data_IF_634975008482
#
_entry.id   IF_634975008482
#
_cell.length_a   1.000
_cell.length_b   1.000
_cell.length_c   1.000
_cell.angle_alpha   90.00
_cell.angle_beta   90.00
_cell.angle_gamma   90.00
#
_symmetry.space_group_name_H-M   'P 1'
#
loop_
_entity.id
_entity.type
_entity.pdbx_description
1 polymer ?
#
# COMPACT_ATOMS: atom_id res chain seq x y z
N UNK A 1 -15.13 1.46 11.46
CA UNK A 1 -14.33 0.11 10.64
C UNK A 1 -13.86 -1.33 11.74
N UNK A 2 -14.91 -1.46 12.85
CA UNK A 2 -14.55 -2.57 13.54
C UNK A 2 -15.47 -3.62 13.22
N UNK A 3 -16.60 -2.78 13.29
CA UNK A 3 -18.13 -3.56 12.89
C UNK A 3 -17.88 -4.52 11.55
N UNK A 4 -17.22 -3.99 10.81
CA UNK A 4 -17.15 -4.81 9.35
C UNK A 4 -16.30 -5.89 9.65
N UNK A 5 -15.73 -6.05 10.65
CA UNK A 5 -14.80 -7.44 10.68
C UNK A 5 -15.51 -8.48 11.87
N UNK A 6 -16.77 -8.22 12.56
CA UNK A 6 -16.99 -8.87 13.59
C UNK A 6 -17.81 -9.93 12.95
N UNK A 7 -17.56 -11.71 12.92
CA UNK A 7 -17.72 -12.57 12.37
C UNK A 7 -18.57 -13.00 13.60
N UNK A 8 -19.63 -13.83 13.04
CA UNK A 8 -20.68 -14.49 13.66
C UNK A 8 -20.09 -15.59 15.12
N UNK A 9 -20.73 -15.78 15.87
CA UNK A 9 -20.41 -16.93 17.01
C UNK A 9 -20.89 -18.38 16.10
N UNK A 10 -19.76 -19.01 15.95
CA UNK A 10 -20.32 -19.94 15.54
C UNK A 10 -19.68 -21.63 16.65
N UNK A 11 -20.00 -22.84 16.30
CA UNK A 11 -19.57 -23.79 17.02
C UNK A 11 -19.03 -24.66 16.22
N UNK A 12 -17.98 -26.12 16.87
CA UNK A 12 -17.67 -26.78 16.30
C UNK A 12 -18.67 -27.74 15.64
N UNK A 13 -18.35 -28.29 14.04
CA UNK A 13 -19.60 -29.30 14.19
C UNK A 13 -20.80 -28.97 13.77
N UNK A 14 -20.84 -27.02 13.44
CA UNK A 14 -21.99 -26.62 13.32
C UNK A 14 -22.10 -26.94 11.82
N UNK A 15 -23.46 -27.42 11.08
CA UNK A 15 -23.39 -27.13 9.73
C UNK A 15 -24.04 -26.08 9.15
N UNK A 16 -22.82 -25.50 8.01
CA UNK A 16 -23.04 -24.42 7.47
C UNK A 16 -23.90 -24.37 5.96
N UNK A 17 -24.77 -23.64 5.82
CA UNK A 17 -25.63 -23.79 4.66
C UNK A 17 -24.50 -22.93 3.50
N UNK A 18 -23.38 -23.51 2.35
CA UNK A 18 -23.33 -22.97 1.60
C UNK A 18 -24.51 -21.80 0.77
N UNK A 19 -23.71 -20.43 0.71
CA UNK A 19 -24.57 -19.60 0.12
C UNK A 19 -24.15 -19.18 -1.49
N UNK A 20 -22.70 -19.13 -1.46
CA UNK A 20 -21.99 -18.78 -3.08
C UNK A 20 -20.34 -19.61 -3.32
N UNK A 21 -20.12 -20.06 -4.10
CA UNK A 21 -18.88 -20.13 -4.33
C UNK A 21 -18.63 -19.16 -5.62
N UNK A 22 -17.63 -18.14 -5.35
CA UNK A 22 -16.65 -17.46 -6.27
C UNK A 22 -15.35 -18.05 -6.63
N UNK A 23 -15.61 -18.51 -7.69
CA UNK A 23 -13.89 -18.62 -8.53
C UNK A 23 -13.08 -17.50 -8.73
N UNK A 24 -12.30 -17.06 -7.95
CA UNK A 24 -11.42 -15.58 -8.25
C UNK A 24 -9.85 -16.07 -8.84
N UNK A 25 -9.81 -15.52 -10.13
CA UNK A 25 -8.23 -15.67 -10.56
C UNK A 25 -7.69 -14.60 -10.06
N UNK A 26 -6.37 -14.79 -9.38
CA UNK A 26 -5.40 -13.76 -8.96
C UNK A 26 -4.08 -13.86 -10.12
N UNK A 27 -3.39 -12.62 -10.62
CA UNK A 27 -2.33 -12.67 -10.92
C UNK A 27 -1.28 -11.89 -10.13
N UNK A 28 0.14 -11.86 -10.22
CA UNK A 28 1.39 -11.08 -9.72
C UNK A 28 1.21 -9.61 -10.32
N UNK A 29 1.09 -8.72 -9.51
CA UNK A 29 1.39 -7.19 -9.94
C UNK A 29 3.06 -6.82 -10.20
N UNK A 30 3.16 -6.21 -10.89
CA UNK A 30 4.68 -5.37 -10.98
C UNK A 30 4.91 -4.40 -9.26
N UNK A 31 6.23 -4.51 -8.98
CA UNK A 31 5.99 -3.49 -7.76
C UNK A 31 6.02 -2.50 -8.06
N UNK A 32 5.08 -1.36 -6.98
CA UNK A 32 4.28 -0.25 -6.90
C UNK A 32 4.91 0.62 -7.19
N UNK A 33 5.17 1.67 -8.54
CA UNK A 33 6.17 3.22 -8.04
C UNK A 33 5.87 3.90 -7.04
N UNK A 34 6.88 4.44 -7.18
CA UNK A 34 7.24 5.59 -5.80
C UNK A 34 6.22 6.50 -5.67
N UNK A 35 4.94 6.43 -4.98
CA UNK A 35 4.96 7.94 -4.68
C UNK A 35 5.47 8.94 -3.83
N UNK A 36 5.75 9.83 -3.18
CA UNK A 36 6.02 11.19 -2.82
C UNK A 36 6.14 10.58 -1.18
N UNK A 37 5.69 10.45 -0.74
CA UNK A 37 5.88 9.59 0.79
C UNK A 37 6.50 8.42 0.82
N UNK A 38 6.47 7.67 -0.15
CA UNK A 38 7.04 6.39 -0.36
C UNK A 38 8.64 6.41 -0.97
N UNK A 39 8.93 7.55 -1.65
CA UNK A 39 10.13 8.07 -1.99
C UNK A 39 11.01 8.74 -1.10
N UNK A 40 10.30 9.38 0.10
CA UNK A 40 10.76 10.21 1.22
C UNK A 40 11.42 8.67 2.32
N UNK A 41 10.37 8.12 2.13
CA UNK A 41 10.84 6.83 3.35
C UNK A 41 12.04 6.30 2.59
N UNK A 42 12.26 6.14 1.35
CA UNK A 42 13.22 5.67 0.70
C UNK A 42 14.78 6.07 1.10
N UNK A 43 14.40 7.13 0.70
CA UNK A 43 15.61 8.60 0.94
C UNK A 43 16.26 8.33 2.58
N UNK A 44 15.04 8.09 3.52
CA UNK A 44 15.78 8.13 4.97
C UNK A 44 16.37 6.81 5.37
N UNK A 45 15.81 5.96 4.71
CA UNK A 45 16.44 4.00 4.74
C UNK A 45 17.52 4.12 4.29
N UNK A 46 17.48 5.45 3.71
CA UNK A 46 19.63 5.23 2.80
C UNK A 46 20.35 6.01 3.31
N UNK A 47 19.81 7.12 4.61
CA UNK A 47 20.22 8.11 4.92
C UNK A 47 20.64 8.83 3.95
N UNK A 48 20.02 9.43 2.82
CA UNK A 48 19.98 10.97 1.95
C UNK A 48 18.83 11.53 2.67
N UNK A 49 19.27 12.72 2.23
CA UNK A 49 18.50 13.82 3.09
C UNK A 49 18.16 14.14 4.47
N UNK A 50 17.46 15.00 4.66
CA UNK A 50 16.63 14.93 6.08
C UNK A 50 15.12 15.46 5.89
N UNK A 51 14.78 15.50 7.00
CA UNK A 51 13.21 16.25 6.84
C UNK A 51 13.15 17.90 6.63
N UNK A 52 14.10 18.40 6.95
CA UNK A 52 14.41 19.66 5.91
C UNK A 52 14.87 20.03 4.74
N UNK A 53 15.31 18.75 3.76
CA UNK A 53 15.61 18.70 2.71
C UNK A 53 14.66 17.67 1.57
N UNK A 54 13.71 16.89 2.12
CA UNK A 54 12.97 15.66 1.06
C UNK A 54 12.32 16.75 0.25
N UNK A 55 11.93 17.94 0.79
CA UNK A 55 10.41 18.96 -0.23
C UNK A 55 11.63 19.16 -1.30
N UNK A 56 12.91 19.59 -0.99
CA UNK A 56 13.71 20.33 -2.20
C UNK A 56 13.99 19.52 -2.78
N UNK A 57 14.43 18.19 -2.35
CA UNK A 57 14.92 16.84 -3.78
C UNK A 57 13.74 16.56 -4.48
N UNK A 58 12.90 16.75 -3.89
CA UNK A 58 11.48 16.00 -4.65
C UNK A 58 11.14 17.54 -5.84
N UNK A 59 11.21 18.60 -5.30
CA UNK A 59 11.01 19.72 -6.09
C UNK A 59 11.98 19.96 -7.07
N UNK A 60 13.00 20.11 -6.96
CA UNK A 60 14.52 19.77 -7.33
C UNK A 60 14.35 18.89 -8.47
N UNK A 61 13.76 17.68 -8.64
CA UNK A 61 13.95 16.78 -9.75
C UNK A 61 12.60 16.84 -10.45
N UNK A 62 11.70 17.36 -10.24
CA UNK A 62 10.20 17.66 -11.06
C UNK A 62 10.86 18.75 -11.80
N UNK A 63 11.12 20.03 -10.89
CA UNK A 63 11.48 21.49 -11.44
C UNK A 63 12.44 21.31 -13.21
N UNK A 64 13.45 19.85 -12.81
CA UNK A 64 14.55 19.60 -13.82
C UNK A 64 13.62 18.72 -14.83
N UNK A 65 12.70 18.36 -15.18
CA UNK A 65 11.84 17.26 -15.70
C UNK A 65 12.32 15.74 -15.56
N UNK A 66 13.31 15.90 -14.73
CA UNK A 66 14.29 14.13 -13.84
C UNK A 66 13.15 13.28 -14.30
N UNK A 67 11.81 13.77 -13.47
CA UNK A 67 10.91 12.53 -12.98
C UNK A 67 9.54 13.62 -13.12
N UNK A 68 7.91 12.65 -12.96
CA UNK A 68 6.88 13.29 -12.95
C UNK A 68 5.94 12.40 -11.86
N UNK A 69 5.68 13.26 -11.13
CA UNK A 69 4.88 12.73 -9.78
C UNK A 69 3.65 12.18 -9.53
#
# INVERSE_FOLDING_TARGET
DEESRRLPEIRSGEQLARQVINATQHTTEPPPRYSEASLIKKLEELGIGRPSTYTAILKTLEDRDYVTI
#
